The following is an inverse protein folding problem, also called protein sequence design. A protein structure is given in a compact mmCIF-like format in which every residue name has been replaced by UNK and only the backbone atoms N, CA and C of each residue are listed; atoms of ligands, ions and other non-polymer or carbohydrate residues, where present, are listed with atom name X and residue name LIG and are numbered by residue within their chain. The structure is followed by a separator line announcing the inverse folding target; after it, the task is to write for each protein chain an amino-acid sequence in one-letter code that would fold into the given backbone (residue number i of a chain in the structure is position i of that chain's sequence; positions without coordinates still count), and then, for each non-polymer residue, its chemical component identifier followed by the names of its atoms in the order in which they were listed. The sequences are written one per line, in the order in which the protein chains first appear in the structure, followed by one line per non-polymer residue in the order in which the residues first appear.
data_IF_417920670870
#
_entry.id   IF_417920670870
#
_cell.length_a   1.000
_cell.length_b   1.000
_cell.length_c   1.000
_cell.angle_alpha   90.00
_cell.angle_beta   90.00
_cell.angle_gamma   90.00
#
_symmetry.space_group_name_H-M   'P 1'
#
loop_
_entity.id
_entity.type
_entity.pdbx_description
1 polymer ?
#
# COMPACT_ATOMS: atom_id res chain seq x y z
N UNK A 1 4.49 -2.16 3.38
CA UNK A 1 3.49 -1.12 3.03
C UNK A 1 4.02 0.27 3.18
N UNK A 2 4.53 0.48 1.73
CA UNK A 2 4.97 1.75 1.60
C UNK A 2 4.06 2.85 1.73
N UNK A 3 4.31 4.19 2.40
CA UNK A 3 3.70 5.24 2.66
C UNK A 3 3.40 5.59 1.36
N UNK A 4 2.42 6.37 1.10
CA UNK A 4 1.45 7.17 0.13
C UNK A 4 2.52 7.90 -0.91
N UNK A 5 3.45 8.41 0.21
CA UNK A 5 4.43 9.96 -0.64
C UNK A 5 5.63 8.68 -0.96
N UNK A 6 5.90 7.83 -0.32
CA UNK A 6 7.30 6.59 -0.78
C UNK A 6 6.41 6.42 -2.05
N UNK A 7 5.50 5.22 -1.96
CA UNK A 7 5.15 5.06 -3.47
C UNK A 7 4.85 6.02 -4.83
N UNK A 8 4.81 7.34 -4.30
CA UNK A 8 4.49 8.55 -5.36
C UNK A 8 5.95 9.18 -5.87
N UNK A 9 7.05 8.81 -5.07
CA UNK A 9 8.16 9.09 -5.11
C UNK A 9 8.56 7.91 -5.92
N UNK A 10 8.16 6.69 -5.79
CA UNK A 10 9.09 5.78 -6.87
C UNK A 10 7.86 5.69 -8.58
N UNK A 11 7.00 6.31 -8.69
CA UNK A 11 6.06 6.15 -9.70
C UNK A 11 6.43 7.32 -10.36
N UNK A 12 6.47 8.15 -9.75
CA UNK A 12 7.52 9.35 -10.45
C UNK A 12 9.09 8.90 -10.78
N UNK A 13 9.85 8.45 -10.10
CA UNK A 13 11.10 7.75 -10.62
C UNK A 13 11.24 6.80 -11.67
N UNK A 14 9.85 5.89 -11.97
CA UNK A 14 9.61 5.06 -12.87
C UNK A 14 9.07 5.75 -14.16
N UNK A 15 7.95 6.79 -14.24
CA UNK A 15 7.88 7.98 -15.20
C UNK A 15 9.20 8.64 -15.92
N UNK A 16 10.42 8.88 -14.80
CA UNK A 16 11.42 9.25 -15.36
C UNK A 16 11.68 8.52 -16.44
N UNK A 17 12.40 7.34 -15.46
CA UNK A 17 13.01 6.01 -16.68
C UNK A 17 12.34 5.98 -18.03
N UNK A 18 11.04 6.25 -17.76
CA UNK A 18 10.34 6.32 -19.08
C UNK A 18 10.37 7.01 -20.32
N UNK A 19 10.45 8.26 -19.41
CA UNK A 19 10.78 9.32 -20.33
C UNK A 19 12.16 9.39 -20.87
N UNK A 20 13.49 8.76 -20.40
CA UNK A 20 14.51 8.89 -20.93
C UNK A 20 14.64 7.71 -21.71
N UNK A 21 14.26 6.47 -21.53
CA UNK A 21 14.21 5.19 -22.04
C UNK A 21 13.61 5.52 -23.63
N UNK A 22 12.33 6.51 -23.68
CA UNK A 22 11.78 6.88 -25.14
C UNK A 22 12.31 7.91 -25.58
N UNK A 23 12.96 8.51 -25.10
CA UNK A 23 14.17 10.17 -25.41
C UNK A 23 15.05 9.35 -26.42
N UNK A 24 15.95 8.07 -25.42
CA UNK A 24 16.71 7.24 -26.15
C UNK A 24 16.85 6.30 -27.38
N UNK A 25 15.20 5.67 -27.69
CA UNK A 25 14.59 5.23 -28.59
C UNK A 25 14.35 6.24 -29.79
N UNK A 26 13.48 6.97 -29.25
CA UNK A 26 13.65 8.26 -30.70
C UNK A 26 14.70 8.70 -31.22
N UNK A 27 15.64 9.03 -30.65
CA UNK A 27 17.21 9.51 -30.96
C UNK A 27 17.74 8.00 -31.65
N UNK A 28 17.62 7.01 -31.39
CA UNK A 28 17.94 5.51 -32.12
C UNK A 28 17.17 5.81 -33.29
N UNK A 29 15.92 6.28 -33.55
CA UNK A 29 15.15 5.63 -34.63
C UNK A 29 14.87 7.21 -35.09
N UNK A 30 15.69 7.96 -35.03
CA UNK A 30 15.54 9.52 -35.64
C UNK A 30 16.16 9.07 -36.93
N UNK A 31 15.95 9.61 -38.43
CA UNK A 31 16.17 9.56 -39.41
C UNK A 31 16.55 10.77 -40.02
N UNK A 32 18.36 11.21 -40.02
CA UNK A 32 18.70 12.69 -40.44
C UNK A 32 17.68 13.15 -41.65
N UNK A 33 17.29 14.81 -41.21
CA UNK A 33 16.80 15.20 -41.83
C UNK A 33 17.71 16.09 -43.13
N UNK A 34 17.15 15.40 -44.33
CA UNK A 34 17.84 15.09 -45.71
C UNK A 34 17.09 16.98 -45.85
N UNK A 35 18.23 17.76 -45.79
CA UNK A 35 18.03 18.99 -46.63
C UNK A 35 17.55 19.05 -47.98
N UNK A 36 16.31 19.65 -48.85
CA UNK A 36 16.00 19.16 -50.11
C UNK A 36 17.74 19.54 -51.13
N UNK A 37 18.70 20.15 -51.20
CA UNK A 37 19.52 20.31 -51.54
C UNK A 37 21.02 19.15 -51.72
N UNK A 38 21.06 18.64 -50.90
CA UNK A 38 22.25 17.30 -50.53
C UNK A 38 21.48 15.89 -51.35
N UNK A 39 21.32 15.79 -52.34
CA UNK A 39 21.33 14.41 -52.72
C UNK A 39 22.85 14.09 -53.25
N UNK A 40 23.27 13.41 -52.49
CA UNK A 40 24.14 12.52 -53.15
C UNK A 40 24.51 11.20 -51.51
N UNK A 41 24.39 10.29 -52.07
CA UNK A 41 24.47 8.42 -51.36
C UNK A 41 25.21 9.02 -50.11
N UNK A 42 24.02 8.02 -49.36
CA UNK A 42 24.36 6.86 -48.39
C UNK A 42 23.09 6.05 -48.71
N UNK A 43 23.38 4.90 -48.99
CA UNK A 43 22.59 3.57 -48.80
C UNK A 43 22.65 3.31 -47.68
N UNK A 44 21.63 3.46 -46.35
CA UNK A 44 21.58 3.20 -45.37
C UNK A 44 20.32 2.68 -44.65
N UNK A 45 20.03 1.54 -44.71
CA UNK A 45 18.63 0.23 -44.17
C UNK A 45 17.71 1.22 -44.54
N UNK A 46 16.89 0.80 -44.91
CA UNK A 46 15.37 0.99 -45.34
C UNK A 46 14.21 0.36 -44.51
N UNK A 47 14.64 -0.36 -43.37
CA UNK A 47 14.24 -1.57 -42.47
C UNK A 47 13.82 -1.31 -41.31
N UNK A 48 14.06 0.13 -40.75
CA UNK A 48 13.59 0.69 -40.08
C UNK A 48 12.14 1.41 -39.55
N UNK A 49 11.24 1.35 -40.67
CA UNK A 49 9.95 2.36 -40.69
C UNK A 49 8.75 1.31 -39.96
N UNK A 50 8.69 0.28 -39.19
CA UNK A 50 7.86 -0.49 -38.58
C UNK A 50 7.98 -0.14 -36.97
N UNK A 51 9.16 -0.50 -36.72
CA UNK A 51 9.41 -0.91 -35.61
C UNK A 51 9.77 -0.05 -34.68
N UNK A 52 10.21 1.23 -35.37
CA UNK A 52 10.49 2.68 -34.16
C UNK A 52 9.19 3.20 -33.99
N UNK A 53 7.97 3.15 -34.56
CA UNK A 53 6.64 3.95 -34.46
C UNK A 53 6.03 2.65 -33.57
N UNK A 54 5.98 1.56 -33.61
CA UNK A 54 5.60 0.32 -32.30
C UNK A 54 6.13 0.95 -31.03
N UNK A 55 7.03 1.11 -30.95
CA UNK A 55 8.17 1.28 -29.40
C UNK A 55 7.59 2.79 -28.95
N UNK A 56 7.66 3.87 -30.04
CA UNK A 56 6.65 4.74 -29.95
C UNK A 56 5.90 5.13 -29.24
N UNK A 57 4.74 4.43 -29.48
CA UNK A 57 3.58 4.52 -29.24
C UNK A 57 3.18 3.65 -27.94
N UNK A 58 4.05 2.51 -27.59
CA UNK A 58 4.41 1.78 -26.29
C UNK A 58 5.04 2.85 -25.14
N UNK A 59 5.62 3.81 -25.82
CA UNK A 59 6.22 4.64 -24.54
C UNK A 59 5.17 5.24 -24.52
N UNK A 60 4.64 6.24 -25.40
CA UNK A 60 3.48 6.90 -25.10
C UNK A 60 2.77 6.43 -24.29
N UNK A 61 2.55 5.33 -24.73
CA UNK A 61 1.09 4.77 -23.81
C UNK A 61 1.63 4.42 -22.22
N UNK A 62 2.51 4.31 -22.07
CA UNK A 62 3.40 3.82 -20.31
C UNK A 62 3.36 5.12 -19.90
N UNK A 63 4.10 6.07 -20.33
CA UNK A 63 3.99 7.58 -20.09
C UNK A 63 3.11 8.13 -19.24
N UNK A 64 1.66 8.25 -20.81
CA UNK A 64 0.47 8.84 -20.25
C UNK A 64 -0.36 7.70 -19.35
N UNK A 65 -0.08 6.36 -19.13
CA UNK A 65 -1.01 5.47 -18.28
C UNK A 65 -0.25 6.03 -17.07
N UNK A 66 1.26 6.03 -16.52
CA UNK A 66 2.28 6.34 -14.97
C UNK A 66 1.86 7.69 -14.95
N UNK A 67 1.44 8.63 -15.59
CA UNK A 67 1.24 9.65 -15.18
C UNK A 67 -0.17 9.89 -14.88
N UNK A 68 -0.95 9.44 -15.18
CA UNK A 68 -2.58 9.27 -14.86
C UNK A 68 -2.56 8.25 -13.46
N UNK A 69 -1.45 7.47 -13.05
CA UNK A 69 -1.20 6.91 -11.75
C UNK A 69 -0.95 7.70 -10.39
N UNK A 70 0.24 8.64 -11.34
CA UNK A 70 1.08 9.93 -10.36
C UNK A 70 -0.17 10.97 -9.99
N UNK A 71 -1.01 11.28 -10.73
CA UNK A 71 -2.34 12.28 -10.66
C UNK A 71 -3.19 11.31 -9.72
N UNK A 72 -3.61 10.00 -9.96
CA UNK A 72 -4.64 9.59 -8.95
C UNK A 72 -4.16 9.25 -7.55
N UNK A 73 -2.18 9.40 -7.53
CA UNK A 73 -2.07 9.10 -6.34
C UNK A 73 -1.92 10.56 -5.65
N UNK A 74 -1.69 11.80 -6.43
CA UNK A 74 -1.81 13.17 -5.70
C UNK A 74 -2.97 13.24 -5.19
N UNK A 75 -4.19 12.80 -5.83
CA UNK A 75 -5.30 13.15 -5.62
C UNK A 75 -5.97 12.59 -4.11
N UNK A 76 -4.92 11.26 -4.27
CA UNK A 76 -5.10 10.19 -2.70
C UNK A 76 -4.51 10.82 -1.55
N UNK A 77 -3.52 11.85 -1.65
CA UNK A 77 -2.57 12.31 -0.45
C UNK A 77 -3.54 12.92 0.67
N UNK A 78 -3.53 12.46 2.10
CA UNK A 78 -3.86 13.34 3.08
C UNK A 78 -3.78 14.78 2.55
N UNK A 79 -4.89 15.77 3.37
CA UNK A 79 -4.62 17.09 3.23
C UNK A 79 -3.23 17.14 4.63
N UNK A 80 -2.11 17.37 4.05
CA UNK A 80 -1.13 18.32 4.63
C UNK A 80 -1.35 19.47 5.45
N UNK A 81 -1.43 19.77 6.51
CA UNK A 81 -1.70 20.81 7.45
C UNK A 81 -0.53 21.76 6.99
N UNK A 82 -1.01 22.82 6.00
CA UNK A 82 -0.31 23.70 5.66
C UNK A 82 -0.18 25.09 6.45
N UNK A 83 -1.09 25.37 7.54
CA UNK A 83 -1.11 26.39 8.56
C UNK A 83 -0.99 26.19 9.70
N UNK A 84 -0.43 26.97 10.81
CA UNK A 84 -0.39 26.32 12.20
C UNK A 84 -1.83 25.88 12.80
N UNK A 85 -2.83 26.76 12.49
CA UNK A 85 -4.39 26.39 12.84
C UNK A 85 -4.62 25.09 12.74
N UNK A 86 -4.26 24.42 11.19
CA UNK A 86 -4.87 23.09 10.63
C UNK A 86 -3.97 22.05 11.27
N UNK A 87 -2.41 22.50 12.31
CA UNK A 87 -1.69 21.26 12.34
C UNK A 87 -2.65 21.51 14.31
N UNK A 88 -2.88 22.51 14.72
CA UNK A 88 -3.48 22.66 16.02
C UNK A 88 -4.48 21.58 16.44
N UNK A 89 -5.21 21.66 15.01
CA UNK A 89 -6.68 21.03 14.89
C UNK A 89 -6.55 19.65 14.78
N UNK A 90 -5.26 19.14 14.15
CA UNK A 90 -4.95 17.76 14.24
C UNK A 90 -4.27 17.38 15.61
N UNK A 91 -3.48 18.22 16.21
CA UNK A 91 -3.19 17.98 17.67
C UNK A 91 -4.48 17.47 18.47
N UNK A 92 -5.90 18.45 18.80
CA UNK A 92 -6.82 18.29 18.94
C UNK A 92 -7.36 17.02 18.87
N UNK A 93 -7.21 16.73 17.35
CA UNK A 93 -8.33 15.27 16.88
C UNK A 93 -7.64 13.95 17.53
N UNK A 94 -6.03 14.12 17.38
CA UNK A 94 -5.09 13.26 17.83
C UNK A 94 -5.17 13.05 19.72
N UNK A 95 -5.35 13.84 20.18
CA UNK A 95 -5.53 14.11 21.93
C UNK A 95 -7.00 13.44 22.31
N UNK A 96 -8.06 13.94 21.44
CA UNK A 96 -9.62 13.01 21.10
C UNK A 96 -9.92 11.68 21.17
N UNK A 97 -8.59 11.27 19.97
CA UNK A 97 -8.67 9.70 19.75
C UNK A 97 -7.87 9.01 20.59
N UNK A 98 -6.53 9.32 21.12
CA UNK A 98 -5.78 8.94 22.44
C UNK A 98 -6.89 8.90 23.72
N UNK A 99 -7.62 9.91 24.03
CA UNK A 99 -8.27 9.81 25.12
C UNK A 99 -9.99 8.38 24.67
N UNK A 100 -10.20 8.42 23.70
CA UNK A 100 -11.23 7.43 23.37
C UNK A 100 -10.37 5.98 23.49
N UNK A 101 -8.96 6.13 23.02
CA UNK A 101 -8.19 4.66 23.39
C UNK A 101 -8.97 4.36 24.62
N UNK A 102 -7.95 4.89 25.55
CA UNK A 102 -7.50 4.94 26.90
C UNK A 102 -9.23 4.34 27.23
N UNK A 103 -10.26 5.10 26.94
CA UNK A 103 -11.48 4.68 27.66
C UNK A 103 -12.14 3.59 27.15
N UNK A 104 -12.02 3.18 26.05
CA UNK A 104 -11.97 1.40 25.03
C UNK A 104 -10.90 0.58 26.12
N UNK A 105 -9.79 0.69 26.11
CA UNK A 105 -9.23 0.01 26.83
C UNK A 105 -9.66 -0.52 27.83
N UNK A 106 -10.05 0.84 28.90
CA UNK A 106 -10.54 0.48 30.50
C UNK A 106 -11.53 -0.06 30.27
N UNK A 107 -12.27 -0.38 29.67
CA UNK A 107 -13.68 -1.09 29.39
C UNK A 107 -13.74 -2.49 28.58
N UNK A 108 -12.17 -2.62 27.94
CA UNK A 108 -11.80 -3.55 27.54
C UNK A 108 -11.43 -4.72 28.48
N UNK A 109 -10.53 -4.15 29.22
CA UNK A 109 -9.60 -4.66 30.67
C UNK A 109 -10.71 -4.91 31.79
N UNK A 110 -12.20 -4.35 32.00
CA UNK A 110 -13.01 -4.49 32.62
C UNK A 110 -13.82 -5.87 32.09
N UNK A 111 -14.21 -6.00 30.88
CA UNK A 111 -14.55 -7.00 30.29
C UNK A 111 -13.99 -8.25 30.70
N UNK A 112 -12.47 -7.89 30.41
CA UNK A 112 -11.43 -9.14 30.63
C UNK A 112 -11.75 -9.54 31.64
N UNK A 113 -11.69 -8.85 32.84
CA UNK A 113 -11.51 -9.45 34.11
C UNK A 113 -13.06 -9.97 34.32
N UNK A 114 -13.75 -9.75 33.90
CA UNK A 114 -15.38 -10.43 34.07
C UNK A 114 -14.96 -11.76 33.81
N UNK A 115 -14.35 -12.19 32.24
CA UNK A 115 -14.46 -13.05 31.75
C UNK A 115 -13.36 -14.29 32.15
N UNK A 116 -12.25 -13.20 32.75
CA UNK A 116 -11.41 -14.41 33.83
C UNK A 116 -12.63 -14.68 34.75
N UNK A 117 -13.19 -14.35 35.79
CA UNK A 117 -13.61 -14.47 36.25
C UNK A 117 -14.43 -15.65 36.35
N UNK A 118 -15.25 -15.29 35.36
CA UNK A 118 -16.19 -16.27 34.94
C UNK A 118 -15.51 -17.80 34.57
N UNK A 119 -14.45 -17.21 33.73
CA UNK A 119 -13.96 -18.61 33.57
C UNK A 119 -13.00 -19.48 33.98
N UNK A 120 -12.86 -18.84 35.29
CA UNK A 120 -12.56 -19.71 36.69
C UNK A 120 -13.25 -20.04 37.10
N UNK A 121 -14.94 -19.81 37.60
CA UNK A 121 -15.75 -20.16 37.95
C UNK A 121 -16.29 -21.93 37.59
N UNK A 122 -16.31 -21.45 36.37
CA UNK A 122 -16.38 -22.57 35.84
C UNK A 122 -15.34 -23.65 35.34
N UNK A 123 -14.47 -23.49 35.27
CA UNK A 123 -13.16 -24.49 35.53
C UNK A 123 -13.07 -24.84 37.01
N UNK A 124 -13.94 -23.95 38.17
CA UNK A 124 -13.66 -24.87 39.41
C UNK A 124 -15.04 -25.78 39.18
N UNK A 125 -15.84 -25.66 38.40
CA UNK A 125 -17.20 -26.02 38.97
C UNK A 125 -16.62 -27.60 37.92
N UNK A 126 -16.47 -27.39 36.59
CA UNK A 126 -16.06 -28.77 36.07
C UNK A 126 -15.11 -29.45 36.79
N UNK A 127 -13.90 -29.25 37.59
CA UNK A 127 -13.32 -29.85 38.31
C UNK A 127 -13.72 -30.46 39.66
N UNK A 128 -14.95 -29.60 40.63
CA UNK A 128 -15.62 -30.43 41.20
C UNK A 128 -16.16 -31.80 40.77
N UNK A 129 -17.26 -31.38 39.53
CA UNK A 129 -17.63 -32.36 39.03
C UNK A 129 -16.80 -33.58 38.31
N UNK A 130 -15.77 -33.30 37.98
CA UNK A 130 -14.73 -34.32 37.61
C UNK A 130 -14.55 -35.50 38.99
N UNK A 131 -13.87 -34.93 40.20
CA UNK A 131 -13.87 -35.28 41.38
C UNK A 131 -15.31 -35.51 41.99
N UNK A 132 -15.89 -35.84 41.82
CA UNK A 132 -17.30 -35.91 42.42
C UNK A 132 -17.65 -37.58 41.34
N UNK A 133 -17.19 -37.43 40.37
CA UNK A 133 -17.59 -38.70 39.48
C UNK A 133 -16.27 -39.58 39.79
N UNK A 134 -14.82 -39.01 39.57
CA UNK A 134 -13.78 -39.99 40.47
C UNK A 134 -14.60 -40.96 41.83
N UNK A 135 -14.60 -39.97 42.91
CA UNK A 135 -15.19 -40.41 44.35
C UNK A 135 -16.58 -41.56 44.16
N UNK A 136 -17.42 -40.86 43.13
CA UNK A 136 -18.70 -42.04 43.18
C UNK A 136 -17.89 -43.10 42.32
N UNK A 137 -17.35 -43.78 41.65
CA UNK A 137 -16.51 -44.59 40.63
C UNK A 137 -15.06 -45.46 41.68
N UNK A 138 -14.73 -44.68 42.92
CA UNK A 138 -14.28 -45.05 44.01
C UNK A 138 -15.43 -46.20 44.93
N UNK A 139 -16.34 -45.66 44.88
CA UNK A 139 -17.41 -46.34 46.03
C UNK A 139 -17.79 -47.29 45.16
N UNK A 140 -18.06 -47.22 43.97
CA UNK A 140 -18.50 -48.29 43.44
C UNK A 140 -17.74 -49.60 43.64
N UNK A 141 -16.38 -49.41 43.29
CA UNK A 141 -15.34 -50.66 43.05
C UNK A 141 -14.65 -51.01 44.23
N UNK A 142 -15.37 -50.42 45.39
CA UNK A 142 -15.17 -50.84 47.15
C UNK A 142 -16.17 -51.62 47.91
N UNK A 143 -17.35 -51.78 46.61
CA UNK A 143 -18.89 -52.97 47.26
C UNK A 143 -18.84 -54.02 46.42
#
# INVERSE_FOLDING_TARGET
MSDRLTQLQDVVNLLADHLCNATGVLQETARPSRFGNFEQNSTTNSNADNTGDDYSQLFATLITRTTSEVVALIESLPTIPSTDDDLAEQHAQLESLEQENVEATAKLEQTTELAEYLLEQVQTCLQSLSQAILDERKKIQNV
#
